data_IF_279308867944
#
_entry.id   IF_279308867944
#
_cell.length_a   1.000
_cell.length_b   1.000
_cell.length_c   1.000
_cell.angle_alpha   90.00
_cell.angle_beta   90.00
_cell.angle_gamma   90.00
#
_symmetry.space_group_name_H-M   'P 1'
#
loop_
_entity.id
_entity.type
_entity.pdbx_description
1 polymer ?
#
# COMPACT_ATOMS: atom_id res chain seq x y z
N UNK A 1 -2.28 3.16 5.49
CA UNK A 1 -0.83 3.24 6.05
C UNK A 1 -0.46 4.33 5.54
N UNK A 2 -0.36 4.85 3.88
CA UNK A 2 -0.38 5.64 3.17
C UNK A 2 -0.29 7.17 3.94
N UNK A 3 -1.41 7.28 4.71
CA UNK A 3 -1.83 8.65 5.90
C UNK A 3 -0.81 8.86 6.58
N UNK A 4 -0.22 7.65 7.19
CA UNK A 4 1.07 7.70 8.67
C UNK A 4 2.53 7.89 7.54
N UNK A 5 2.39 7.22 6.35
CA UNK A 5 4.27 7.91 5.32
C UNK A 5 3.98 9.00 5.46
N UNK A 6 3.25 10.01 4.78
CA UNK A 6 3.17 10.95 4.61
C UNK A 6 3.75 12.00 6.00
N UNK A 7 3.55 11.68 6.75
CA UNK A 7 4.10 12.35 8.37
C UNK A 7 5.45 11.81 8.17
N UNK A 8 5.94 11.14 7.62
CA UNK A 8 7.75 10.68 7.86
C UNK A 8 8.15 11.93 6.75
N UNK A 9 7.84 12.94 6.25
CA UNK A 9 7.72 14.02 5.22
C UNK A 9 8.68 14.87 6.35
N UNK A 10 9.80 15.38 6.12
CA UNK A 10 10.38 16.10 8.05
C UNK A 10 9.54 17.47 7.63
N UNK A 11 9.32 18.20 6.10
CA UNK A 11 8.68 19.48 6.20
C UNK A 11 7.42 19.37 6.74
N UNK A 12 6.49 18.25 6.32
CA UNK A 12 4.82 18.43 6.87
C UNK A 12 4.71 18.12 7.97
N UNK A 13 3.81 19.40 8.40
CA UNK A 13 3.05 18.91 9.76
C UNK A 13 1.68 18.32 9.33
N UNK A 14 1.40 18.04 10.71
CA UNK A 14 -0.13 17.41 10.67
C UNK A 14 -1.22 18.33 9.66
N UNK A 15 -1.37 19.10 9.97
CA UNK A 15 -2.57 20.20 9.70
C UNK A 15 -1.93 20.82 8.30
N UNK A 16 -1.26 20.92 7.87
CA UNK A 16 -0.64 21.25 6.71
C UNK A 16 -0.87 19.81 5.52
N UNK A 17 -0.53 18.68 5.80
CA UNK A 17 -1.37 17.54 5.37
C UNK A 17 -2.57 17.61 4.68
N UNK A 18 -3.72 17.49 6.02
CA UNK A 18 -4.92 17.50 6.64
C UNK A 18 -5.65 18.52 5.13
N UNK A 19 -5.14 19.68 5.35
CA UNK A 19 -5.38 20.94 4.37
C UNK A 19 -4.80 20.68 3.19
N UNK A 20 -4.22 20.56 2.67
CA UNK A 20 -3.19 19.65 1.57
C UNK A 20 -4.54 18.33 0.75
N UNK A 21 -4.66 17.45 1.70
CA UNK A 21 -5.67 16.48 1.06
C UNK A 21 -7.23 17.12 0.82
N UNK A 22 -7.23 17.91 1.72
CA UNK A 22 -8.86 18.64 1.48
C UNK A 22 -9.05 19.38 0.31
N UNK A 23 -7.63 20.22 0.05
CA UNK A 23 -7.83 20.68 -0.95
C UNK A 23 -8.15 19.83 -2.66
N UNK A 24 -6.86 18.70 -2.16
CA UNK A 24 -7.30 18.36 -3.20
C UNK A 24 -8.18 16.85 -3.69
N UNK A 25 -9.47 16.96 -2.82
CA UNK A 25 -10.68 16.34 -2.18
C UNK A 25 -10.15 15.11 -2.29
N UNK A 26 -9.08 14.53 -1.64
CA UNK A 26 -8.57 13.39 -1.17
C UNK A 26 -9.49 12.76 0.58
N UNK A 27 -10.36 11.93 0.45
CA UNK A 27 -10.52 11.48 1.90
C UNK A 27 -9.38 10.48 2.23
N UNK A 28 -9.27 10.58 3.49
CA UNK A 28 -8.57 9.27 4.36
C UNK A 28 -9.35 8.41 4.76
N UNK A 29 -9.27 7.08 4.43
CA UNK A 29 -9.94 5.98 4.88
C UNK A 29 -9.01 5.62 5.89
N UNK A 30 -9.43 5.09 7.04
CA UNK A 30 -8.55 4.22 8.04
C UNK A 30 -9.44 2.96 8.77
N UNK A 31 -10.18 2.85 7.47
CA UNK A 31 -10.82 1.10 7.95
C UNK A 31 -10.10 0.04 7.75
N UNK A 32 -10.06 -0.54 8.72
CA UNK A 32 -9.50 -2.42 8.67
C UNK A 32 -10.17 -3.39 8.48
N UNK A 33 -10.22 -4.28 7.59
CA UNK A 33 -11.33 -5.56 7.75
C UNK A 33 -10.15 -6.58 7.73
N UNK A 34 -10.79 -7.33 8.67
CA UNK A 34 -10.27 -8.98 8.67
C UNK A 34 -9.71 -9.67 7.12
N UNK A 35 -11.20 -9.33 6.34
CA UNK A 35 -10.45 -9.16 4.27
C UNK A 35 -9.47 -8.94 4.38
N UNK A 36 -8.99 -7.90 4.24
CA UNK A 36 -7.89 -6.64 3.85
C UNK A 36 -6.34 -8.03 4.79
N UNK A 37 -6.30 -7.96 6.21
CA UNK A 37 -5.61 -8.94 6.61
C UNK A 37 -5.09 -10.51 5.78
N UNK A 38 -6.13 -10.79 5.78
CA UNK A 38 -6.06 -12.03 4.99
C UNK A 38 -5.73 -11.87 3.73
N UNK A 39 -5.98 -10.82 2.79
CA UNK A 39 -5.13 -10.40 1.12
C UNK A 39 -3.62 -10.05 1.57
N UNK A 40 -3.44 -9.38 2.36
CA UNK A 40 -2.04 -8.99 2.88
C UNK A 40 -1.23 -10.13 3.81
N UNK A 41 -2.07 -11.02 4.43
CA UNK A 41 -0.94 -12.28 4.46
C UNK A 41 -0.91 -13.10 3.56
N UNK A 42 -1.76 -13.22 2.44
CA UNK A 42 -1.53 -14.17 1.61
C UNK A 42 -0.40 -13.74 0.18
N UNK A 43 -0.73 -12.58 0.25
CA UNK A 43 0.62 -12.07 -0.82
C UNK A 43 1.72 -11.83 -0.31
N UNK A 44 2.26 -11.46 1.61
CA UNK A 44 3.39 -11.89 2.14
C UNK A 44 3.92 -13.18 2.41
N UNK A 45 3.09 -14.17 1.99
CA UNK A 45 3.57 -15.84 2.37
C UNK A 45 4.06 -15.61 0.93
N UNK A 46 2.86 -15.68 0.28
CA UNK A 46 3.83 -15.45 -1.68
C UNK A 46 4.99 -15.22 -1.83
N UNK A 47 5.40 -13.60 -1.56
CA UNK A 47 6.72 -13.27 -1.70
C UNK A 47 7.66 -13.81 -0.96
N UNK A 48 7.11 -14.34 -0.05
CA UNK A 48 8.16 -14.58 1.18
C UNK A 48 8.97 -16.04 0.72
N UNK A 49 8.19 -17.03 -0.19
CA UNK A 49 8.22 -18.38 -0.57
C UNK A 49 9.18 -17.74 -1.81
N UNK A 50 8.57 -16.86 -2.85
CA UNK A 50 9.07 -16.41 -3.79
C UNK A 50 11.09 -16.11 -3.52
N UNK A 51 11.13 -15.31 -2.67
CA UNK A 51 12.35 -14.70 -1.89
C UNK A 51 13.15 -15.89 -1.47
N UNK A 52 12.58 -16.71 -0.87
CA UNK A 52 13.19 -18.24 -0.14
C UNK A 52 13.90 -18.97 -1.81
N UNK A 53 12.57 -19.35 -2.22
CA UNK A 53 13.32 -19.89 -3.71
C UNK A 53 14.23 -19.38 -4.51
N UNK A 54 14.66 -18.04 -4.67
CA UNK A 54 15.40 -16.89 -5.40
C UNK A 54 16.95 -17.11 -4.54
N UNK A 55 16.97 -17.33 -2.89
CA UNK A 55 18.27 -17.66 -2.05
C UNK A 55 18.09 -15.63 -2.15
N UNK A 56 17.51 -15.03 -2.15
CA UNK A 56 17.77 -13.25 -2.11
C UNK A 56 17.17 -12.90 -0.80
N UNK A 57 18.57 -12.63 0.10
CA UNK A 57 18.69 -11.87 1.50
C UNK A 57 18.16 -10.44 1.64
N UNK A 58 17.93 -9.95 0.32
CA UNK A 58 17.99 -8.39 0.80
C UNK A 58 17.09 -7.69 0.94
N UNK A 59 17.10 -6.30 1.22
CA UNK A 59 15.81 -5.54 2.10
C UNK A 59 14.40 -6.10 1.82
N UNK A 60 13.40 -6.25 3.05
CA UNK A 60 12.43 -7.00 3.21
C UNK A 60 11.80 -5.42 2.81
N UNK A 61 10.70 -6.08 1.76
CA UNK A 61 9.26 -5.52 1.05
C UNK A 61 8.45 -5.10 2.49
N UNK A 62 8.71 -3.92 3.17
CA UNK A 62 7.37 -3.23 3.90
C UNK A 62 6.02 -3.97 3.91
N UNK A 63 5.88 -4.66 5.19
CA UNK A 63 4.53 -5.16 5.03
C UNK A 63 3.28 -3.85 4.97
N UNK A 64 3.80 -2.68 5.02
CA UNK A 64 3.23 -1.81 4.91
C UNK A 64 2.29 -2.01 3.07
N UNK A 65 3.43 -1.82 2.66
CA UNK A 65 3.05 -2.27 0.90
C UNK A 65 1.95 -2.80 0.28
N UNK A 66 2.15 -4.33 1.17
CA UNK A 66 1.11 -5.29 1.17
C UNK A 66 0.16 -5.04 1.46
N UNK A 67 -0.41 -4.08 2.87
CA UNK A 67 -1.52 -3.87 3.25
C UNK A 67 -2.04 -2.53 2.84
N UNK A 68 -1.34 -2.02 2.14
CA UNK A 68 -1.83 -0.98 0.70
C UNK A 68 -2.48 -1.16 -0.26
N UNK A 69 -1.76 -2.43 -0.88
CA UNK A 69 -2.70 -3.54 -1.81
C UNK A 69 -3.55 -3.96 -1.61
N UNK A 70 -3.59 -4.46 -0.13
CA UNK A 70 -5.36 -4.99 0.00
C UNK A 70 -6.19 -3.96 0.49
N UNK A 71 -5.61 -3.20 0.66
CA UNK A 71 -6.75 -1.65 1.30
C UNK A 71 -7.07 -1.80 -0.23
N UNK A 72 -6.47 -1.40 -1.13
CA UNK A 72 -6.72 -0.57 -2.76
C UNK A 72 -7.66 -1.86 -3.08
N UNK A 73 -7.52 -2.93 -3.22
CA UNK A 73 -8.07 -4.16 -3.68
C UNK A 73 -9.47 -4.20 -2.91
N UNK A 74 -9.68 -4.00 -1.68
CA UNK A 74 -11.07 -4.29 -0.75
C UNK A 74 -11.68 -2.62 -0.95
N UNK A 75 -11.08 -1.85 -1.54
CA UNK A 75 -11.77 -0.07 -0.46
C UNK A 75 -12.26 0.76 -1.83
N UNK A 76 -11.28 0.65 -3.02
CA UNK A 76 -11.02 1.29 -4.34
C UNK A 76 -11.41 0.98 -5.53
N UNK A 77 -11.46 1.47 -6.42
CA UNK A 77 -11.65 1.30 -7.82
C UNK A 77 -10.23 0.59 -8.21
N UNK A 78 -9.36 1.85 -7.94
CA UNK A 78 -7.40 1.46 -8.80
C UNK A 78 -6.80 1.83 -7.75
N UNK A 79 -5.53 1.63 -7.85
CA UNK A 79 -4.23 1.80 -6.92
C UNK A 79 -3.56 3.00 -8.12
N UNK A 80 -3.43 4.46 -7.35
CA UNK A 80 -2.48 4.92 -8.67
C UNK A 80 -0.92 4.68 -8.05
N UNK A 81 0.18 4.76 -8.52
CA UNK A 81 1.54 4.43 -8.21
C UNK A 81 2.51 4.91 -9.30
N UNK A 82 3.63 5.13 -8.67
CA UNK A 82 4.76 5.39 -9.33
C UNK A 82 5.76 3.39 -9.14
N UNK A 83 5.02 2.88 -8.46
CA UNK A 83 5.83 1.21 -8.09
C UNK A 83 4.77 0.47 -8.64
N UNK A 84 3.84 0.51 -9.86
CA UNK A 84 3.05 -0.23 -10.00
C UNK A 84 3.25 -2.30 -9.83
N UNK A 85 4.73 -2.30 -10.41
CA UNK A 85 5.29 -3.81 -10.36
C UNK A 85 5.39 -3.95 -8.68
N UNK A 86 5.37 -3.54 -7.65
CA UNK A 86 5.01 -4.11 -6.55
C UNK A 86 3.80 -4.31 -6.13
N UNK A 87 2.88 -4.16 -6.85
CA UNK A 87 1.41 -4.31 -6.20
C UNK A 87 0.86 -5.53 -7.42
N UNK A 88 1.90 -5.96 -8.13
CA UNK A 88 1.64 -7.18 -9.15
C UNK A 88 1.08 -8.02 -8.76
N UNK A 89 1.05 -8.64 -7.77
CA UNK A 89 0.61 -9.71 -6.83
C UNK A 89 -1.31 -10.00 -6.48
N UNK A 90 -1.25 -8.41 -7.01
CA UNK A 90 -3.22 -8.06 -6.24
C UNK A 90 -3.88 -8.68 -7.76
N UNK A 91 -3.77 -9.59 -8.49
CA UNK A 91 -4.25 -9.80 -9.71
C UNK A 91 -5.56 -9.12 -9.93
N UNK A 92 -6.78 -8.80 -9.43
CA UNK A 92 -7.46 -8.29 -9.61
C UNK A 92 -7.46 -6.61 -9.43
N UNK A 93 -6.76 -6.00 -9.00
CA UNK A 93 -6.84 -4.74 -8.70
C UNK A 93 -6.08 -3.65 -9.62
N UNK A 94 -7.04 -2.98 -9.84
CA UNK A 94 -6.59 -2.25 -11.00
C UNK A 94 -5.62 -0.94 -10.73
N UNK A 95 -4.15 -0.77 -11.33
CA UNK A 95 -3.25 -0.32 -10.77
C UNK A 95 -3.08 0.54 -12.48
N UNK A 96 -2.87 1.81 -11.42
CA UNK A 96 -2.49 2.62 -12.89
C UNK A 96 -1.24 3.47 -12.14
N UNK A 97 -0.16 2.86 -13.18
CA UNK A 97 1.18 3.32 -13.37
C UNK A 97 1.13 4.90 -13.51
N UNK A 98 1.91 5.99 -12.89
CA UNK A 98 2.17 6.96 -12.95
C UNK A 98 3.68 7.12 -13.10
#
# INVERSE_FOLDING_TARGET
>A
MVYAELHAVPTITKVALDQALLQMLISVDSSSTLRMWEETGRVHALICQRRRSAGAVGNRRPLADHLIGAHALCRTDALLTHNARDFSDFTTLNIIGI
#
